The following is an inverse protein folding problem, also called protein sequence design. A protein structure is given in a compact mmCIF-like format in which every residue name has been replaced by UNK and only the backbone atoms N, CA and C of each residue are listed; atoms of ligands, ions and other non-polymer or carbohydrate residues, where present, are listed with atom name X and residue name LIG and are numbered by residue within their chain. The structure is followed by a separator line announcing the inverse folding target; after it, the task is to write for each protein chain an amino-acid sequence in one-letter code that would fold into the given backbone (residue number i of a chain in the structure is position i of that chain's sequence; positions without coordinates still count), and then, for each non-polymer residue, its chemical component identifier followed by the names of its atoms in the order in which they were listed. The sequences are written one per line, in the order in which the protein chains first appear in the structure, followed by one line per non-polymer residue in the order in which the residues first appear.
data_IF_864882770574
#
_entry.id   IF_864882770574
#
_cell.length_a   1.000
_cell.length_b   1.000
_cell.length_c   1.000
_cell.angle_alpha   90.00
_cell.angle_beta   90.00
_cell.angle_gamma   90.00
#
_symmetry.space_group_name_H-M   'P 1'
#
loop_
_entity.id
_entity.type
_entity.pdbx_description
1 polymer ?
#
# COMPACT_ATOMS: atom_id res chain seq x y z
N UNK A 1 -16.93 1.06 -10.72
CA UNK A 1 -16.52 -0.30 -10.47
C UNK A 1 -15.98 -1.00 -9.15
N UNK A 2 -15.06 -0.14 -9.54
CA UNK A 2 -13.65 -0.02 -8.36
C UNK A 2 -14.24 -0.11 -6.87
N UNK A 3 -15.11 1.13 -6.93
CA UNK A 3 -16.20 2.03 -5.76
C UNK A 3 -16.74 0.37 -4.74
N UNK A 4 -17.13 -0.87 -5.81
CA UNK A 4 -18.11 -1.91 -4.92
C UNK A 4 -16.99 -2.62 -3.87
N UNK A 5 -15.49 -2.72 -4.46
CA UNK A 5 -14.56 -3.49 -3.93
C UNK A 5 -14.07 -2.96 -2.71
N UNK A 6 -14.25 -3.69 -1.80
CA UNK A 6 -13.27 -3.21 -0.39
C UNK A 6 -12.12 -3.04 -0.67
N UNK A 7 -11.53 -1.93 0.07
CA UNK A 7 -10.01 -1.53 0.17
C UNK A 7 -9.02 -2.32 0.78
N UNK A 8 -9.68 -3.62 1.50
CA UNK A 8 -8.98 -4.85 1.85
C UNK A 8 -8.94 -5.61 0.56
N UNK A 9 -9.40 -6.12 -0.08
CA UNK A 9 -9.72 -6.87 -1.25
C UNK A 9 -8.48 -6.41 -2.72
N UNK A 10 -8.77 -4.98 -2.54
CA UNK A 10 -8.52 -3.84 -3.41
C UNK A 10 -6.63 -4.26 -3.13
N UNK A 11 -6.21 -4.00 -1.99
CA UNK A 11 -4.49 -3.88 -1.36
C UNK A 11 -4.73 -5.38 -1.34
N UNK A 12 -4.87 -6.18 -1.22
CA UNK A 12 -4.54 -7.62 -1.26
C UNK A 12 -4.25 -8.10 -2.75
N UNK A 13 -5.18 -7.48 -3.66
CA UNK A 13 -4.89 -7.86 -4.68
C UNK A 13 -3.29 -6.79 -5.29
N UNK A 14 -3.59 -5.82 -4.86
CA UNK A 14 -1.93 -4.92 -5.57
C UNK A 14 -0.97 -5.52 -4.77
N UNK A 15 -0.82 -6.53 -3.84
CA UNK A 15 0.11 -7.10 -3.15
C UNK A 15 0.88 -8.11 -4.08
N UNK A 16 0.27 -9.15 -4.74
CA UNK A 16 0.85 -9.84 -6.11
C UNK A 16 1.26 -9.11 -7.20
N UNK A 17 1.15 -7.95 -7.27
CA UNK A 17 1.37 -7.75 -8.70
C UNK A 17 3.13 -7.24 -8.84
N UNK A 18 3.66 -7.71 -9.98
CA UNK A 18 4.63 -7.94 -10.23
C UNK A 18 5.30 -5.52 -10.11
N UNK A 19 6.35 -4.92 -9.66
CA UNK A 19 6.48 -3.84 -9.10
C UNK A 19 5.66 -3.24 -7.94
N UNK A 20 4.85 -3.77 -7.13
CA UNK A 20 4.59 -3.11 -6.03
C UNK A 20 5.46 -4.12 -4.81
N UNK A 21 5.92 -2.91 -4.23
CA UNK A 21 6.24 -2.98 -2.77
C UNK A 21 5.54 -2.73 -1.63
N UNK A 22 5.76 -3.54 -0.66
CA UNK A 22 4.49 -3.40 0.44
C UNK A 22 5.03 -3.23 1.89
N UNK A 23 5.04 -3.00 2.66
CA UNK A 23 5.59 -2.10 3.82
C UNK A 23 4.29 -2.09 5.03
N UNK A 24 4.58 -2.54 5.64
CA UNK A 24 3.40 -2.05 6.85
C UNK A 24 3.49 -1.71 8.30
N UNK A 25 3.14 -0.11 8.74
CA UNK A 25 3.34 0.12 9.57
C UNK A 25 1.97 -0.48 11.16
N UNK A 26 3.44 -0.84 12.30
CA UNK A 26 2.56 -1.68 12.88
C UNK A 26 1.70 -0.40 13.92
N UNK A 27 0.73 -0.24 14.79
CA UNK A 27 -0.30 0.44 15.39
C UNK A 27 1.07 0.94 16.25
N UNK A 28 0.81 2.52 16.52
CA UNK A 28 1.66 3.30 17.05
C UNK A 28 3.24 3.70 16.89
N UNK A 29 3.22 3.16 15.42
CA UNK A 29 4.74 2.88 15.12
C UNK A 29 5.32 4.02 14.08
N UNK A 30 6.10 5.00 14.16
CA UNK A 30 6.86 5.86 13.21
C UNK A 30 7.84 4.61 12.47
N UNK A 31 7.01 4.76 10.86
CA UNK A 31 8.14 4.46 9.86
C UNK A 31 8.67 5.04 8.86
N UNK A 32 9.60 5.38 8.66
CA UNK A 32 10.50 6.15 7.57
C UNK A 32 10.69 5.50 6.36
N UNK A 33 9.86 5.97 5.09
CA UNK A 33 10.25 5.29 3.92
C UNK A 33 11.04 6.43 3.04
N UNK A 34 12.42 5.47 2.43
CA UNK A 34 13.17 6.60 1.60
C UNK A 34 12.97 5.57 -0.17
N UNK A 35 12.76 6.41 -0.81
CA UNK A 35 12.65 6.13 -2.12
C UNK A 35 13.56 6.52 -3.12
N UNK A 36 14.37 5.82 -3.39
CA UNK A 36 14.86 7.10 -4.91
C UNK A 36 14.83 6.67 -5.94
N UNK A 37 13.82 7.03 -6.93
CA UNK A 37 13.48 7.15 -8.18
C UNK A 37 12.33 7.66 -8.81
N UNK A 38 11.44 7.50 -9.97
CA UNK A 38 9.91 7.81 -9.91
C UNK A 38 9.12 6.70 -8.80
N UNK A 39 8.47 7.28 -8.01
CA UNK A 39 7.83 6.07 -7.08
C UNK A 39 6.19 7.12 -7.12
N UNK A 40 5.14 6.15 -6.76
CA UNK A 40 3.91 6.38 -6.23
C UNK A 40 4.03 5.94 -4.95
N UNK A 41 3.45 6.67 -3.74
CA UNK A 41 3.25 5.95 -2.75
C UNK A 41 1.61 6.13 -2.34
N UNK A 42 0.99 5.00 -2.42
CA UNK A 42 -0.19 4.66 -1.41
C UNK A 42 -0.02 4.89 -0.41
N UNK A 43 -0.96 5.43 0.11
CA UNK A 43 -0.87 5.17 2.07
C UNK A 43 -2.43 4.96 2.28
N UNK A 44 -2.41 3.49 2.57
CA UNK A 44 -3.95 2.75 2.89
C UNK A 44 -3.80 3.70 4.46
N UNK A 45 -5.08 3.86 4.86
CA UNK A 45 -5.62 4.34 6.37
C UNK A 45 -6.96 3.47 6.20
N UNK A 46 -6.77 3.30 7.87
CA UNK A 46 -8.62 2.71 7.96
C UNK A 46 -9.26 3.81 8.41
#
# INVERSE_FOLDING_TARGET
MLEKISTKELVEELKEREGVKTEYAEPHQDKKLSVNGPAVILIIID
#
